data_IF_715391726643
#
_entry.id   IF_715391726643
#
_cell.length_a   1.000
_cell.length_b   1.000
_cell.length_c   1.000
_cell.angle_alpha   90.00
_cell.angle_beta   90.00
_cell.angle_gamma   90.00
#
_symmetry.space_group_name_H-M   'P 1'
#
loop_
_entity.id
_entity.type
_entity.pdbx_description
1 polymer ?
#
# COMPACT_ATOMS: atom_id res chain seq x y z
N UNK A 1 22.51 -17.17 46.92
CA UNK A 1 21.83 -16.08 46.06
C UNK A 1 22.63 -14.46 46.03
N UNK A 2 23.23 -14.54 45.02
CA UNK A 2 23.87 -13.31 44.81
C UNK A 2 23.07 -12.13 44.73
N UNK A 3 23.44 -10.96 45.25
CA UNK A 3 22.78 -9.59 45.68
C UNK A 3 23.63 -8.90 44.47
N UNK A 4 22.94 -8.53 43.49
CA UNK A 4 23.56 -7.76 42.01
C UNK A 4 23.06 -6.15 42.80
N UNK A 5 23.82 -5.30 42.67
CA UNK A 5 24.90 -3.80 43.22
C UNK A 5 24.10 -3.08 41.73
N UNK A 6 23.10 -2.38 41.77
CA UNK A 6 22.61 -1.36 40.51
C UNK A 6 23.54 -0.17 40.62
N UNK A 7 25.03 0.02 39.93
CA UNK A 7 25.58 1.05 39.74
C UNK A 7 24.40 2.01 39.16
N UNK A 8 24.61 2.90 39.85
CA UNK A 8 24.41 4.53 39.47
C UNK A 8 24.76 5.45 38.32
N UNK A 9 24.52 5.18 37.13
CA UNK A 9 24.68 5.86 36.22
C UNK A 9 24.29 6.45 35.81
N UNK A 10 24.65 8.16 36.36
CA UNK A 10 24.87 9.54 35.73
C UNK A 10 23.60 10.19 35.35
N UNK A 11 22.80 10.66 35.80
CA UNK A 11 22.00 11.85 34.89
C UNK A 11 22.70 12.27 33.81
N UNK A 12 22.27 11.92 32.46
CA UNK A 12 22.59 12.86 31.38
C UNK A 12 21.43 14.16 31.20
N UNK A 13 21.88 15.13 31.39
CA UNK A 13 20.87 16.53 31.63
C UNK A 13 19.86 15.98 30.14
N UNK A 14 18.66 16.05 30.31
CA UNK A 14 17.98 16.42 29.54
C UNK A 14 18.44 17.94 28.32
N UNK A 15 18.61 17.98 27.26
CA UNK A 15 18.70 19.15 26.37
C UNK A 15 17.65 19.64 25.98
N UNK A 16 16.92 20.84 26.28
CA UNK A 16 15.53 21.77 25.68
C UNK A 16 16.61 21.72 24.46
N UNK A 17 16.02 21.18 23.63
CA UNK A 17 16.16 21.29 22.10
C UNK A 17 14.99 22.58 21.62
N UNK A 18 15.37 23.65 21.27
CA UNK A 18 14.41 24.51 20.62
C UNK A 18 13.26 23.44 20.03
N UNK A 19 12.46 23.65 19.89
CA UNK A 19 11.42 23.58 18.70
C UNK A 19 11.58 23.65 17.38
N UNK A 20 12.13 22.63 16.49
CA UNK A 20 12.58 23.28 15.11
C UNK A 20 11.59 24.51 14.63
N UNK A 21 12.14 25.43 13.87
CA UNK A 21 11.38 26.47 13.02
C UNK A 21 10.22 25.32 12.63
N UNK A 22 8.97 26.31 12.50
CA UNK A 22 8.08 25.74 11.72
C UNK A 22 8.51 25.47 10.03
N UNK A 23 8.73 24.70 9.46
CA UNK A 23 8.83 24.60 7.82
C UNK A 23 8.15 25.24 7.38
N UNK A 24 8.31 26.13 6.19
CA UNK A 24 7.34 27.07 5.93
C UNK A 24 6.58 26.41 5.05
N UNK A 25 5.48 26.91 4.77
CA UNK A 25 4.02 26.57 4.19
C UNK A 25 4.14 26.34 2.62
N UNK A 26 4.20 25.34 1.57
CA UNK A 26 4.62 25.63 0.50
C UNK A 26 3.93 26.64 0.23
N UNK A 27 4.62 27.63 -0.86
CA UNK A 27 4.41 28.47 -2.02
C UNK A 27 2.76 28.57 -2.07
N UNK A 28 1.88 29.69 -2.21
CA UNK A 28 0.64 29.57 -3.13
C UNK A 28 0.61 28.93 -4.64
N UNK A 29 -0.31 27.91 -4.34
CA UNK A 29 -0.06 27.17 -5.64
C UNK A 29 -0.23 28.66 -6.53
N UNK A 30 0.62 28.36 -7.75
CA UNK A 30 0.55 29.22 -8.82
C UNK A 30 -1.32 29.30 -9.61
N UNK A 31 -2.09 30.96 -9.96
CA UNK A 31 -3.12 30.29 -10.61
C UNK A 31 -3.39 29.83 -11.50
N UNK A 32 -2.58 29.45 -12.90
CA UNK A 32 -2.11 29.32 -13.63
C UNK A 32 -2.19 27.37 -14.05
N UNK A 33 -1.92 26.32 -12.68
CA UNK A 33 -2.50 24.93 -12.28
C UNK A 33 -3.24 24.63 -12.31
N UNK A 34 -3.26 23.89 -13.78
CA UNK A 34 -4.61 22.59 -13.82
C UNK A 34 -4.51 21.72 -12.79
N UNK A 35 -5.96 21.46 -12.32
CA UNK A 35 -6.13 20.45 -11.32
C UNK A 35 -5.73 18.99 -11.88
N UNK A 36 -4.89 18.40 -11.45
CA UNK A 36 -4.65 16.92 -12.09
C UNK A 36 -5.82 16.28 -11.80
N UNK A 37 -5.80 15.25 -12.89
CA UNK A 37 -6.98 14.48 -12.73
C UNK A 37 -6.50 13.09 -11.96
N UNK A 38 -7.42 12.33 -11.30
CA UNK A 38 -7.02 10.78 -10.32
C UNK A 38 -6.40 10.11 -11.87
N UNK A 39 -6.75 10.34 -12.67
CA UNK A 39 -6.01 9.56 -13.67
C UNK A 39 -4.28 9.81 -13.66
N UNK A 40 -4.27 10.94 -14.02
CA UNK A 40 -3.12 11.30 -14.10
C UNK A 40 -2.24 11.24 -12.69
N UNK A 41 -2.51 11.41 -11.68
CA UNK A 41 -2.14 10.77 -10.02
C UNK A 41 -2.10 9.32 -9.89
N UNK A 42 -2.83 8.18 -10.21
CA UNK A 42 -2.43 7.10 -10.38
C UNK A 42 -1.41 6.52 -11.44
N UNK A 43 -1.75 7.83 -12.43
CA UNK A 43 -0.12 7.68 -13.36
C UNK A 43 0.80 7.67 -12.90
N UNK A 44 1.35 8.88 -11.67
CA UNK A 44 2.51 9.06 -11.46
C UNK A 44 3.08 8.11 -10.85
N UNK A 45 2.23 6.97 -10.31
CA UNK A 45 2.55 5.60 -9.08
C UNK A 45 3.25 4.78 -10.30
N UNK A 46 2.09 4.81 -11.31
CA UNK A 46 2.92 3.52 -13.07
C UNK A 46 3.85 3.59 -13.12
N UNK A 47 4.26 4.80 -13.36
CA UNK A 47 5.61 5.46 -14.00
C UNK A 47 6.68 5.23 -13.51
N UNK A 48 6.46 5.60 -12.15
CA UNK A 48 7.16 5.54 -10.71
C UNK A 48 7.88 3.82 -10.69
N UNK A 49 6.93 3.46 -10.96
CA UNK A 49 7.08 1.66 -10.60
C UNK A 49 7.94 1.18 -12.02
N UNK A 50 6.86 1.22 -13.08
CA UNK A 50 7.76 1.23 -14.19
C UNK A 50 9.48 1.21 -14.37
N UNK A 51 9.84 2.75 -14.46
CA UNK A 51 10.68 3.32 -14.13
C UNK A 51 12.02 2.61 -13.78
N UNK A 52 11.71 2.42 -12.36
CA UNK A 52 12.30 1.92 -11.11
C UNK A 52 12.52 0.56 -11.37
N UNK A 53 11.79 -0.53 -11.69
CA UNK A 53 11.97 -1.60 -11.97
C UNK A 53 13.10 -1.79 -13.80
N UNK A 54 12.25 -0.67 -14.34
CA UNK A 54 13.29 -1.02 -15.34
C UNK A 54 14.86 -0.51 -15.58
N UNK A 55 14.90 0.26 -14.37
CA UNK A 55 16.66 1.16 -14.04
C UNK A 55 17.09 0.01 -13.29
N UNK A 56 16.60 -0.65 -12.45
CA UNK A 56 17.05 -1.99 -11.74
C UNK A 56 16.98 -2.85 -12.86
N UNK A 57 16.77 -3.19 -13.73
CA UNK A 57 16.96 -4.24 -14.83
C UNK A 57 16.01 -5.90 -13.77
N UNK A 58 15.33 -5.37 -12.49
CA UNK A 58 14.96 -6.50 -11.96
C UNK A 58 13.64 -6.05 -10.86
N UNK A 59 12.77 -6.78 -10.85
CA UNK A 59 11.42 -6.13 -10.34
C UNK A 59 10.35 -7.08 -10.92
N UNK A 60 9.02 -6.42 -10.14
CA UNK A 60 7.70 -6.78 -10.67
C UNK A 60 6.76 -5.41 -10.74
N UNK A 61 6.89 -4.86 -11.81
CA UNK A 61 5.54 -4.15 -12.35
C UNK A 61 4.61 -3.79 -12.45
N UNK A 62 4.16 -5.02 -12.85
CA UNK A 62 2.64 -5.44 -13.13
C UNK A 62 1.48 -5.47 -12.08
N UNK A 63 2.12 -5.28 -10.90
CA UNK A 63 0.88 -5.33 -9.68
C UNK A 63 0.92 -3.76 -9.13
N UNK A 64 2.14 -3.00 -9.10
CA UNK A 64 1.68 -1.66 -9.19
C UNK A 64 1.10 -1.03 -10.26
N UNK A 65 0.82 -1.27 -11.36
CA UNK A 65 0.36 -0.79 -12.69
C UNK A 65 -0.98 -0.97 -12.53
N UNK A 66 -1.33 -2.19 -12.04
CA UNK A 66 -2.72 -2.85 -12.24
C UNK A 66 -3.51 -2.35 -10.59
N UNK A 67 -2.68 -1.81 -9.66
CA UNK A 67 -3.79 -1.71 -8.65
C UNK A 67 -3.56 -0.27 -8.53
N UNK A 68 -2.72 0.91 -9.37
CA UNK A 68 -2.42 2.34 -9.23
C UNK A 68 -3.53 3.25 -8.67
N UNK A 69 -4.83 2.84 -9.20
CA UNK A 69 -6.06 3.95 -8.89
C UNK A 69 -6.57 3.02 -7.57
N UNK A 70 -6.77 1.95 -7.21
CA UNK A 70 -7.31 1.61 -6.08
C UNK A 70 -6.43 2.65 -4.82
N UNK A 71 -5.04 2.23 -5.47
CA UNK A 71 -4.38 2.90 -4.26
C UNK A 71 -4.24 4.41 -4.22
N UNK A 72 -4.32 5.18 -5.13
CA UNK A 72 -4.15 6.53 -5.37
C UNK A 72 -5.95 7.16 -4.32
N UNK A 73 -7.06 6.31 -4.69
CA UNK A 73 -8.54 6.52 -3.51
C UNK A 73 -8.15 6.55 -2.73
N UNK A 74 -7.72 4.92 -2.34
CA UNK A 74 -7.50 5.06 -0.85
C UNK A 74 -6.02 6.03 -0.17
N UNK A 75 -5.54 6.25 -0.75
CA UNK A 75 -4.24 6.67 -0.02
C UNK A 75 -4.45 8.45 -0.37
N UNK A 76 -5.04 9.51 -1.01
CA UNK A 76 -5.86 10.59 -0.91
C UNK A 76 -7.20 10.89 -0.41
N UNK A 77 -7.88 10.05 -0.41
CA UNK A 77 -9.21 9.91 0.41
C UNK A 77 -9.60 9.41 1.35
N UNK A 78 -9.08 8.20 2.26
CA UNK A 78 -9.47 7.51 3.46
C UNK A 78 -8.21 7.26 4.29
N UNK A 79 -7.08 7.43 3.32
CA UNK A 79 -5.97 6.48 4.35
C UNK A 79 -5.72 7.97 5.65
N UNK A 80 -5.80 7.89 7.05
CA UNK A 80 -5.22 8.21 7.81
C UNK A 80 -3.92 8.51 8.15
N UNK A 81 -2.93 9.02 7.85
CA UNK A 81 -1.43 9.08 8.20
C UNK A 81 -0.65 10.42 8.19
N UNK A 82 -0.11 10.59 8.57
CA UNK A 82 0.86 11.57 8.26
C UNK A 82 2.46 11.57 8.26
N UNK A 83 2.65 11.76 6.72
CA UNK A 83 4.30 12.00 6.38
C UNK A 83 5.63 12.47 7.47
N UNK A 84 4.86 13.65 8.00
CA UNK A 84 5.99 14.23 9.25
C UNK A 84 6.54 13.52 10.34
N UNK A 85 5.37 12.39 10.54
CA UNK A 85 5.24 11.90 11.58
C UNK A 85 4.96 10.35 11.39
N UNK A 86 5.76 9.58 10.76
CA UNK A 86 5.28 8.07 10.25
C UNK A 86 5.41 7.38 11.65
N UNK A 87 5.54 7.94 12.88
CA UNK A 87 5.15 7.04 13.47
C UNK A 87 3.90 7.41 14.97
N UNK A 88 3.41 8.18 14.33
CA UNK A 88 1.94 8.30 14.94
C UNK A 88 1.67 7.22 15.06
N UNK A 89 0.75 7.52 16.56
CA UNK A 89 0.21 6.34 17.29
C UNK A 89 -0.73 5.74 16.55
N UNK A 90 -1.84 6.92 16.54
CA UNK A 90 -3.30 6.14 15.83
C UNK A 90 -2.97 6.55 14.41
N UNK A 91 -2.26 6.64 13.67
CA UNK A 91 -2.12 6.43 11.88
C UNK A 91 -2.57 5.23 11.70
N UNK A 92 -3.61 4.96 10.79
CA UNK A 92 -3.68 3.87 9.73
C UNK A 92 -2.37 3.10 9.42
N UNK A 93 -2.37 1.57 9.32
CA UNK A 93 -2.07 0.99 9.11
C UNK A 93 -2.29 0.31 8.02
N UNK A 94 -1.35 0.60 6.70
CA UNK A 94 -0.99 0.22 5.11
C UNK A 94 -0.17 -1.23 5.09
N UNK A 95 -0.90 -2.36 4.79
CA UNK A 95 -0.05 -3.22 4.77
C UNK A 95 -0.29 -3.59 3.20
N UNK A 96 1.19 -3.94 2.53
CA UNK A 96 1.32 -4.73 1.21
C UNK A 96 1.74 -6.59 1.68
N UNK A 97 0.62 -7.11 1.88
CA UNK A 97 0.76 -8.36 1.35
C UNK A 97 1.33 -9.37 0.32
N UNK A 98 0.92 -8.91 -0.80
CA UNK A 98 1.61 -9.25 -2.02
C UNK A 98 2.80 -8.13 -2.08
N UNK A 99 3.66 -8.21 -1.50
CA UNK A 99 5.13 -7.21 -1.42
C UNK A 99 6.22 -7.37 -2.08
N UNK A 100 6.01 -8.20 -3.37
CA UNK A 100 6.84 -8.06 -4.45
C UNK A 100 6.50 -6.65 -4.84
N UNK A 101 5.28 -6.24 -5.21
CA UNK A 101 4.36 -4.86 -5.83
C UNK A 101 5.40 -4.05 -4.82
N UNK A 102 6.61 -3.69 -4.42
CA UNK A 102 6.78 -2.82 -3.16
C UNK A 102 6.82 -1.65 -4.03
N UNK A 103 7.67 -1.35 -5.19
CA UNK A 103 7.60 -0.14 -5.82
C UNK A 103 5.96 0.52 -5.91
N UNK A 104 4.70 -0.38 -5.77
CA UNK A 104 3.76 0.85 -5.05
C UNK A 104 4.00 1.41 -3.76
N UNK A 105 4.46 0.76 -3.18
CA UNK A 105 4.31 1.32 -1.90
C UNK A 105 5.62 2.34 -1.60
N UNK A 106 6.20 1.97 -2.37
CA UNK A 106 7.48 3.36 -2.15
C UNK A 106 7.55 4.60 -2.86
N UNK A 107 6.71 4.37 -4.23
CA UNK A 107 6.16 5.52 -5.19
C UNK A 107 5.04 6.37 -4.60
N UNK A 108 4.02 5.49 -3.41
CA UNK A 108 2.76 5.91 -2.73
C UNK A 108 3.85 7.01 -1.41
N UNK A 109 4.80 6.56 -0.98
CA UNK A 109 5.34 7.19 -0.02
C UNK A 109 6.39 8.23 -0.34
N UNK A 110 6.65 8.39 -1.46
CA UNK A 110 7.30 9.38 -2.14
C UNK A 110 6.41 10.38 -2.37
N UNK A 111 5.58 10.18 -3.35
CA UNK A 111 4.55 11.30 -3.70
C UNK A 111 3.71 11.88 -2.81
N UNK A 112 3.16 11.05 -1.39
CA UNK A 112 2.69 11.50 -0.26
C UNK A 112 3.83 12.34 0.71
N UNK A 113 4.73 12.45 0.43
CA UNK A 113 5.98 13.25 0.82
C UNK A 113 6.49 12.85 2.22
N UNK A 114 6.39 11.29 2.52
CA UNK A 114 7.43 10.86 3.10
C UNK A 114 9.13 11.00 3.17
N UNK A 115 10.04 10.95 3.88
CA UNK A 115 11.19 11.11 3.69
C UNK A 115 11.79 10.03 2.71
N UNK A 116 11.28 9.68 1.71
CA UNK A 116 11.77 9.03 0.64
C UNK A 116 12.07 9.54 -0.43
N UNK A 117 13.34 10.32 -1.19
CA UNK A 117 13.74 11.04 -2.03
C UNK A 117 13.50 10.48 -3.32
N UNK A 118 13.39 10.95 -4.55
CA UNK A 118 13.22 10.27 -5.53
C UNK A 118 14.65 8.97 -5.84
N UNK A 119 15.39 9.85 -5.79
CA UNK A 119 16.62 9.41 -5.64
C UNK A 119 17.28 7.67 -5.26
N UNK A 120 15.99 7.32 -4.12
CA UNK A 120 15.98 6.10 -3.20
C UNK A 120 15.05 5.14 -4.60
N UNK A 121 14.45 5.86 -5.16
CA UNK A 121 13.59 5.32 -6.04
C UNK A 121 14.36 4.59 -7.11
N UNK A 122 15.27 5.38 -7.80
CA UNK A 122 16.01 5.60 -8.82
C UNK A 122 17.39 4.32 -8.54
N UNK A 123 17.09 3.83 -7.30
CA UNK A 123 17.89 2.90 -6.44
C UNK A 123 17.75 1.88 -6.37
N UNK A 124 16.32 1.55 -6.25
CA UNK A 124 15.25 0.62 -6.18
C UNK A 124 16.19 -0.67 -6.44
N UNK A 125 16.17 -1.75 -5.11
CA UNK A 125 16.62 -3.26 -5.42
C UNK A 125 18.25 -3.06 -5.22
N UNK A 126 19.02 -1.77 -5.26
CA UNK A 126 20.69 -1.54 -5.09
C UNK A 126 21.03 -1.88 -3.32
N UNK A 127 22.39 -2.40 -3.48
CA UNK A 127 22.82 -2.45 -1.96
C UNK A 127 22.75 -1.04 -1.51
N UNK A 128 22.45 -0.94 0.02
CA UNK A 128 22.17 0.30 0.70
C UNK A 128 21.14 1.24 0.13
N UNK A 129 20.11 0.77 -0.69
CA UNK A 129 19.33 1.40 -1.01
C UNK A 129 17.83 1.68 -0.07
N UNK A 130 17.04 2.67 0.23
CA UNK A 130 16.11 2.38 1.41
C UNK A 130 15.29 1.86 0.70
N UNK A 131 14.49 1.27 -0.80
CA UNK A 131 13.64 0.58 -1.45
C UNK A 131 14.28 -0.51 -2.39
N UNK A 132 14.56 -1.36 -1.32
CA UNK A 132 14.50 -3.30 -1.33
C UNK A 132 13.51 -3.44 -2.00
N UNK A 133 14.13 -4.74 -2.60
CA UNK A 133 12.56 -5.33 -3.08
C UNK A 133 11.41 -5.90 -2.92
N UNK A 134 11.32 -5.74 -1.42
CA UNK A 134 9.89 -6.08 -0.90
C UNK A 134 9.91 -5.00 0.31
N UNK A 135 8.84 -4.78 1.08
CA UNK A 135 9.01 -3.91 1.83
C UNK A 135 9.74 -4.19 3.33
N UNK A 136 10.75 -3.09 3.72
CA UNK A 136 11.22 -3.72 4.94
C UNK A 136 11.18 -2.62 6.38
N UNK A 137 10.53 -3.44 7.03
CA UNK A 137 10.45 -2.43 8.28
C UNK A 137 11.41 -1.90 9.16
N UNK A 138 11.84 -0.54 9.20
CA UNK A 138 12.84 0.38 9.66
C UNK A 138 13.80 0.57 8.48
N UNK A 139 13.86 0.21 7.35
CA UNK A 139 14.57 0.69 5.79
C UNK A 139 14.12 1.72 5.53
N UNK A 140 12.86 2.13 5.15
CA UNK A 140 11.94 2.87 4.90
C UNK A 140 10.98 3.62 5.78
N UNK A 141 10.66 4.59 5.77
CA UNK A 141 10.17 5.04 6.62
C UNK A 141 8.38 5.18 6.11
N UNK A 142 7.45 4.97 6.89
CA UNK A 142 6.13 4.29 6.47
C UNK A 142 6.14 3.37 6.22
N UNK A 143 6.74 2.57 6.41
CA UNK A 143 6.35 0.47 5.90
C UNK A 143 6.26 -0.16 7.42
N UNK A 144 4.97 -0.65 7.91
CA UNK A 144 4.48 -0.80 9.07
C UNK A 144 4.86 -2.59 9.13
N UNK A 145 5.44 -3.28 8.74
CA UNK A 145 5.67 -4.84 8.49
C UNK A 145 7.21 -5.00 7.35
N UNK A 146 7.51 -6.02 7.61
CA UNK A 146 8.41 -6.41 6.27
C UNK A 146 7.43 -7.59 5.63
N UNK A 147 7.15 -7.59 4.58
CA UNK A 147 7.25 -8.37 3.52
C UNK A 147 7.36 -9.11 2.62
N UNK A 148 7.13 -10.20 1.37
CA UNK A 148 7.52 -10.78 0.70
C UNK A 148 7.24 -11.46 0.45
N UNK A 149 7.12 -13.15 1.68
CA UNK A 149 6.84 -14.22 1.96
C UNK A 149 5.08 -13.65 1.61
N UNK A 150 4.03 -14.12 0.61
CA UNK A 150 2.61 -14.07 0.69
C UNK A 150 1.76 -14.71 1.23
N UNK A 151 1.08 -13.78 1.79
CA UNK A 151 0.00 -14.29 2.86
C UNK A 151 0.38 -13.52 4.35
N UNK A 152 1.76 -13.36 4.75
CA UNK A 152 2.13 -13.17 5.69
C UNK A 152 1.79 -11.39 5.97
N UNK A 153 1.60 -10.80 4.76
CA UNK A 153 0.78 -9.55 5.03
C UNK A 153 -0.44 -9.51 5.82
N UNK A 154 -1.39 -10.11 5.30
CA UNK A 154 -2.37 -10.34 6.15
C UNK A 154 -2.53 -10.56 6.71
N UNK A 155 -1.46 -12.04 7.32
CA UNK A 155 -1.82 -12.30 8.78
C UNK A 155 -1.28 -11.16 9.87
N UNK A 156 -0.25 -10.22 9.67
CA UNK A 156 -0.27 -9.06 10.11
C UNK A 156 -0.83 -8.03 10.74
N UNK A 157 -1.76 -7.89 9.21
CA UNK A 157 -2.48 -6.73 9.18
C UNK A 157 -3.76 -7.23 10.10
N UNK A 158 -4.25 -8.42 10.42
CA UNK A 158 -4.76 -9.26 11.32
C UNK A 158 -4.56 -8.95 12.42
N UNK A 159 -3.29 -9.07 12.86
CA UNK A 159 -2.56 -8.73 14.13
C UNK A 159 -2.86 -7.49 14.65
N UNK A 160 -2.52 -6.11 13.71
CA UNK A 160 -2.81 -5.08 14.08
C UNK A 160 -4.38 -4.35 13.73
N UNK A 161 -5.17 -4.98 13.65
CA UNK A 161 -6.41 -4.58 13.96
C UNK A 161 -7.39 -5.39 15.10
N UNK A 162 -6.41 -6.57 15.34
CA UNK A 162 -6.80 -6.82 16.75
C UNK A 162 -5.66 -6.01 18.15
N UNK A 163 -4.79 -5.68 17.71
CA UNK A 163 -4.20 -4.55 18.32
C UNK A 163 -5.03 -3.65 18.24
N UNK A 164 -5.63 -3.02 17.71
CA UNK A 164 -5.96 -1.63 17.82
C UNK A 164 -7.13 -1.91 18.70
N UNK A 165 -8.18 -2.76 18.27
CA UNK A 165 -9.24 -3.34 18.98
C UNK A 165 -9.17 -3.57 20.97
N UNK A 166 -8.55 -3.88 21.18
CA UNK A 166 -7.96 -4.63 22.76
C UNK A 166 -7.26 -2.97 23.07
N UNK A 167 -6.44 -2.26 22.42
CA UNK A 167 -6.07 -0.89 23.10
C UNK A 167 -6.75 -0.30 22.48
N UNK A 168 -7.86 -0.12 21.64
CA UNK A 168 -9.21 0.49 21.96
C UNK A 168 -10.12 0.50 23.18
N UNK A 169 -10.52 -0.90 23.54
CA UNK A 169 -11.07 -1.42 24.46
C UNK A 169 -10.62 -1.22 26.06
N UNK A 170 -8.95 -1.02 26.10
CA UNK A 170 -7.89 -0.63 27.46
C UNK A 170 -7.97 0.86 27.59
N UNK A 171 -7.83 1.87 26.43
CA UNK A 171 -7.33 2.94 26.90
C UNK A 171 -8.75 4.49 26.13
N UNK A 172 -9.36 3.86 25.71
CA UNK A 172 -10.48 4.60 24.90
C UNK A 172 -11.52 5.27 26.32
N UNK A 173 -11.85 6.05 26.10
CA UNK A 173 -13.10 6.90 27.45
C UNK A 173 -14.52 7.52 26.68
N UNK A 174 -15.37 7.52 26.82
CA UNK A 174 -16.38 8.44 26.58
C UNK A 174 -16.03 10.17 26.46
N UNK A 175 -16.61 10.27 25.11
CA UNK A 175 -15.65 11.50 24.72
C UNK A 175 -14.26 11.97 24.55
N UNK A 176 -13.13 10.68 24.58
CA UNK A 176 -11.99 10.39 24.28
C UNK A 176 -11.42 8.90 23.25
N UNK A 177 -11.55 9.09 22.25
CA UNK A 177 -10.63 8.05 21.75
C UNK A 177 -9.55 8.01 21.19
N UNK A 178 -8.39 7.66 21.83
CA UNK A 178 -7.30 7.67 21.64
C UNK A 178 -6.89 6.58 20.69
N UNK A 179 -7.27 6.00 20.55
CA UNK A 179 -6.94 4.84 19.50
C UNK A 179 -8.23 4.39 18.73
N UNK A 180 -8.20 5.02 17.03
CA UNK A 180 -9.36 4.56 16.31
C UNK A 180 -8.68 4.53 14.76
N UNK A 181 -7.39 4.24 14.90
CA UNK A 181 -6.88 3.40 13.66
C UNK A 181 -7.65 2.42 13.07
N UNK A 182 -6.97 2.48 11.59
CA UNK A 182 -7.98 1.35 10.58
C UNK A 182 -6.80 0.35 10.04
N UNK A 183 -6.75 -1.13 10.04
CA UNK A 183 -5.81 -1.86 9.04
C UNK A 183 -6.30 -1.50 7.28
N UNK A 184 -5.47 -1.51 6.48
CA UNK A 184 -5.94 -1.60 4.85
C UNK A 184 -4.54 -2.45 4.53
N UNK A 185 -5.32 -3.75 3.86
CA UNK A 185 -4.33 -4.62 3.42
C UNK A 185 -4.50 -4.91 1.61
N UNK A 186 -3.21 -5.06 0.94
CA UNK A 186 -3.26 -5.16 -0.31
C UNK A 186 -3.03 -6.89 -0.70
N UNK A 187 -3.64 -7.68 -1.77
CA UNK A 187 -3.13 -8.71 -1.68
C UNK A 187 -3.58 -8.77 -3.13
N UNK A 188 -2.79 -10.27 -3.36
CA UNK A 188 -3.42 -10.66 -4.95
C UNK A 188 -3.08 -12.34 -4.75
N UNK A 189 -3.65 -12.79 -5.91
CA UNK A 189 -4.11 -14.06 -5.81
C UNK A 189 -3.27 -15.40 -5.37
N UNK A 190 -1.78 -15.04 -5.35
CA UNK A 190 -0.94 -16.19 -4.83
C UNK A 190 -1.27 -15.87 -3.18
N UNK A 191 -1.14 -14.57 -2.51
CA UNK A 191 -1.93 -14.22 -0.84
C UNK A 191 -2.77 -15.58 -0.91
N UNK A 192 -3.98 -15.35 -1.88
CA UNK A 192 -5.07 -16.47 -1.06
C UNK A 192 -4.97 -17.51 -1.77
N UNK A 193 -3.80 -17.95 -1.51
CA UNK A 193 -3.63 -19.16 -1.75
C UNK A 193 -2.80 -19.85 -0.85
N UNK A 194 -2.11 -19.01 0.00
CA UNK A 194 -1.54 -19.35 1.21
C UNK A 194 -2.19 -19.50 2.58
N UNK A 195 -1.67 -21.19 3.24
CA UNK A 195 -2.25 -21.37 3.73
C UNK A 195 -2.38 -20.58 5.49
N UNK A 196 -1.84 -19.98 5.59
CA UNK A 196 -1.52 -18.41 6.66
C UNK A 196 -2.74 -17.45 6.16
N UNK A 197 -2.96 -17.30 5.17
CA UNK A 197 -4.24 -16.18 5.22
C UNK A 197 -5.91 -17.38 5.16
N UNK A 198 -5.61 -18.13 5.20
CA UNK A 198 -6.93 -19.05 5.11
C UNK A 198 -7.20 -18.86 7.02
N UNK A 199 -6.17 -19.32 7.89
CA UNK A 199 -6.22 -19.21 9.16
C UNK A 199 -6.50 -17.92 9.30
N UNK A 200 -5.59 -16.42 9.04
CA UNK A 200 -5.55 -15.56 9.75
C UNK A 200 -6.97 -15.02 9.18
N UNK A 201 -7.68 -15.24 8.32
CA UNK A 201 -8.54 -14.73 7.50
C UNK A 201 -9.89 -15.27 8.79
N UNK A 202 -9.70 -16.17 8.79
CA UNK A 202 -11.00 -16.88 9.26
C UNK A 202 -11.08 -16.92 10.98
N UNK A 203 -9.92 -16.17 11.70
CA UNK A 203 -9.84 -15.55 13.16
C UNK A 203 -10.14 -14.04 13.08
N UNK A 204 -10.20 -14.05 11.89
CA UNK A 204 -10.26 -12.32 11.69
C UNK A 204 -11.97 -12.08 11.60
N UNK A 205 -12.49 -12.91 11.08
CA UNK A 205 -13.81 -13.16 11.16
C UNK A 205 -14.69 -13.31 12.72
N UNK A 206 -14.04 -14.14 13.00
CA UNK A 206 -14.45 -14.76 14.09
C UNK A 206 -14.33 -13.57 15.58
N UNK A 207 -13.29 -12.91 15.40
CA UNK A 207 -13.09 -11.99 15.94
C UNK A 207 -13.91 -10.64 15.95
N UNK A 208 -13.91 -10.25 14.79
CA UNK A 208 -15.36 -9.16 14.42
C UNK A 208 -14.32 -8.12 14.42
N UNK A 209 -13.21 -8.12 13.66
CA UNK A 209 -12.30 -6.81 13.02
C UNK A 209 -12.46 -6.19 12.34
N UNK A 210 -13.90 -4.83 12.52
CA UNK A 210 -14.61 -4.29 11.30
C UNK A 210 -13.60 -2.76 11.30
N UNK A 211 -12.24 -2.74 11.77
CA UNK A 211 -11.55 -1.94 11.03
C UNK A 211 -10.34 -2.65 9.88
N UNK A 212 -10.77 -3.89 10.06
CA UNK A 212 -9.33 -4.49 8.90
C UNK A 212 -10.43 -4.66 7.42
N UNK A 213 -9.69 -3.67 6.75
CA UNK A 213 -10.31 -3.64 5.17
C UNK A 213 -8.88 -4.44 4.47
N UNK A 214 -9.32 -5.14 3.27
CA UNK A 214 -8.62 -6.32 2.70
C UNK A 214 -8.74 -5.63 1.14
N UNK A 215 -8.25 -5.31 0.54
CA UNK A 215 -7.97 -5.81 -1.39
C UNK A 215 -7.57 -6.53 -1.97
N UNK A 216 -8.53 -7.48 -2.40
CA UNK A 216 -8.14 -8.49 -3.53
C UNK A 216 -7.88 -7.81 -5.02
N UNK A 217 -6.28 -7.99 -5.40
CA UNK A 217 -5.96 -8.09 -7.03
C UNK A 217 -6.27 -9.29 -7.38
N UNK A 218 -7.97 -9.20 -8.01
CA UNK A 218 -8.45 -10.09 -8.92
C UNK A 218 -8.03 -9.98 -10.19
N UNK A 219 -6.50 -10.16 -10.84
CA UNK A 219 -6.29 -9.75 -12.03
C UNK A 219 -6.53 -11.44 -12.13
N UNK A 220 -6.37 -12.53 -12.12
CA UNK A 220 -6.30 -14.16 -12.87
C UNK A 220 -4.87 -13.92 -12.70
N UNK A 221 -3.89 -13.58 -12.99
CA UNK A 221 -2.29 -13.93 -12.97
C UNK A 221 -1.74 -14.57 -12.09
N UNK A 222 -0.42 -15.21 -12.56
CA UNK A 222 0.61 -15.45 -11.02
C UNK A 222 1.91 -15.13 -12.34
N UNK A 223 2.88 -15.81 -11.45
CA UNK A 223 4.04 -15.99 -12.15
C UNK A 223 3.89 -16.41 -13.38
N UNK A 224 3.43 -17.67 -13.75
CA UNK A 224 3.12 -18.38 -14.50
C UNK A 224 1.91 -18.96 -15.22
N UNK A 225 1.55 -17.25 -15.31
CA UNK A 225 0.50 -17.27 -16.17
C UNK A 225 -1.02 -17.20 -15.71
N UNK A 226 -1.93 -17.58 -16.24
CA UNK A 226 -3.65 -17.56 -15.71
C UNK A 226 -3.59 -18.61 -14.99
N UNK A 227 -4.40 -18.41 -13.49
CA UNK A 227 -4.69 -18.82 -12.30
C UNK A 227 -5.97 -20.12 -12.09
N UNK A 228 -6.78 -19.77 -13.54
CA UNK A 228 -8.44 -20.37 -13.24
C UNK A 228 -8.06 -21.59 -13.84
N UNK A 229 -7.07 -22.64 -14.59
CA UNK A 229 -7.12 -23.98 -14.36
C UNK A 229 -6.24 -24.48 -13.39
N UNK A 230 -5.87 -23.92 -12.06
CA UNK A 230 -5.39 -24.36 -11.20
C UNK A 230 -5.46 -23.76 -9.60
N UNK A 231 -6.13 -22.62 -9.50
CA UNK A 231 -6.80 -22.11 -8.39
C UNK A 231 -8.18 -21.89 -8.56
N UNK A 232 -9.26 -23.04 -8.16
CA UNK A 232 -10.49 -22.68 -8.81
C UNK A 232 -11.82 -21.98 -7.28
N UNK A 233 -11.32 -21.90 -6.47
CA UNK A 233 -11.45 -21.21 -5.14
C UNK A 233 -12.65 -20.40 -5.34
N UNK A 234 -13.44 -20.18 -5.27
CA UNK A 234 -14.95 -19.02 -4.69
C UNK A 234 -13.90 -18.57 -3.40
N UNK A 235 -13.14 -17.37 -3.89
CA UNK A 235 -12.23 -16.60 -2.62
C UNK A 235 -13.81 -15.61 -2.13
N UNK A 236 -14.27 -14.99 -2.90
CA UNK A 236 -15.54 -14.22 -1.81
C UNK A 236 -16.41 -15.23 -1.19
N UNK A 237 -17.06 -16.54 -1.61
CA UNK A 237 -17.98 -17.23 -0.59
C UNK A 237 -16.90 -17.69 -0.04
N UNK A 238 -15.71 -18.22 0.27
CA UNK A 238 -14.92 -18.65 1.32
C UNK A 238 -14.60 -17.49 2.25
N UNK A 239 -14.52 -16.18 1.96
CA UNK A 239 -14.41 -15.32 3.23
C UNK A 239 -15.66 -14.71 3.47
N UNK A 240 -16.89 -14.76 3.09
CA UNK A 240 -18.37 -15.02 3.72
C UNK A 240 -18.56 -16.06 4.53
N UNK A 241 -18.15 -17.01 3.98
CA UNK A 241 -17.92 -18.25 5.28
C UNK A 241 -17.03 -17.77 6.49
N UNK A 242 -15.94 -17.29 6.01
CA UNK A 242 -15.22 -16.85 7.47
C UNK A 242 -16.19 -15.71 8.17
N UNK A 243 -17.16 -15.13 7.62
CA UNK A 243 -17.89 -14.27 8.23
C UNK A 243 -17.77 -13.09 7.94
N UNK A 244 -16.81 -12.60 7.29
CA UNK A 244 -16.21 -11.16 6.60
C UNK A 244 -18.02 -10.60 5.66
N UNK A 245 -17.60 -9.08 5.47
CA UNK A 245 -18.33 -8.81 4.90
C UNK A 245 -17.57 -8.30 3.48
N UNK A 246 -18.21 -8.60 2.20
CA UNK A 246 -17.35 -9.05 0.61
C UNK A 246 -18.44 -7.93 -0.22
N UNK A 247 -17.87 -7.14 -0.67
CA UNK A 247 -17.89 -6.67 -2.10
C UNK A 247 -17.44 -6.87 -2.78
N UNK A 248 -18.52 -7.39 -4.07
CA UNK A 248 -17.94 -8.25 -5.41
C UNK A 248 -17.55 -7.26 -6.53
N UNK A 249 -16.80 -7.65 -7.53
CA UNK A 249 -16.84 -7.04 -8.65
C UNK A 249 -16.43 -5.49 -8.97
N UNK A 250 -15.58 -5.19 -8.08
CA UNK A 250 -15.71 -3.94 -7.99
C UNK A 250 -14.67 -3.49 -9.18
N UNK A 251 -14.78 -2.75 -10.20
CA UNK A 251 -13.78 -1.94 -11.23
C UNK A 251 -12.80 -1.22 -10.86
N UNK A 252 -11.66 -2.15 -10.36
CA UNK A 252 -10.42 -1.25 -9.91
C UNK A 252 -9.65 -0.55 -10.37
N UNK A 253 -10.41 0.06 -11.61
CA UNK A 253 -9.89 1.08 -12.48
C UNK A 253 -10.63 2.51 -12.86
N UNK A 254 -12.06 2.36 -11.74
CA UNK A 254 -13.02 3.31 -11.94
C UNK A 254 -12.79 3.71 -10.44
N UNK A 255 -12.43 5.14 -10.49
CA UNK A 255 -12.26 5.69 -8.97
C UNK A 255 -13.16 5.76 -8.27
N UNK A 256 -14.63 5.74 -8.71
CA UNK A 256 -15.93 5.76 -8.35
C UNK A 256 -16.30 4.68 -7.55
N UNK A 257 -16.39 3.78 -8.39
CA UNK A 257 -16.46 2.46 -8.33
C UNK A 257 -15.85 1.78 -6.84
N UNK A 258 -14.60 2.39 -6.94
CA UNK A 258 -13.33 1.91 -5.79
C UNK A 258 -13.98 2.56 -4.66
N UNK A 259 -13.96 3.77 -4.79
CA UNK A 259 -14.86 5.07 -3.48
C UNK A 259 -15.88 4.18 -3.07
N UNK A 260 -17.02 3.52 -4.04
CA UNK A 260 -18.70 3.09 -3.35
C UNK A 260 -17.82 2.01 -2.55
N UNK A 261 -16.95 1.30 -2.97
CA UNK A 261 -16.38 0.20 -2.36
C UNK A 261 -15.80 -0.02 -0.79
N UNK A 262 -14.82 1.26 -0.94
CA UNK A 262 -14.60 1.67 0.69
C UNK A 262 -15.69 2.14 1.37
N UNK A 263 -16.51 3.10 1.42
CA UNK A 263 -17.84 3.40 1.98
C UNK A 263 -18.96 2.24 2.38
N UNK A 264 -18.74 1.30 1.52
CA UNK A 264 -19.43 0.21 1.44
C UNK A 264 -18.86 -1.12 2.88
N UNK A 265 -17.51 -0.46 3.03
CA UNK A 265 -16.82 -1.37 3.64
C UNK A 265 -16.66 -0.45 5.08
N UNK A 266 -16.40 0.54 4.69
CA UNK A 266 -16.91 1.60 6.18
C UNK A 266 -17.96 1.78 6.89
N UNK A 267 -19.24 1.59 6.38
CA UNK A 267 -20.34 0.89 6.62
C UNK A 267 -20.63 -0.07 7.60
N UNK A 268 -19.58 -0.85 7.66
CA UNK A 268 -20.13 -2.45 8.72
C UNK A 268 -18.44 -2.06 9.58
N UNK A 269 -19.09 -2.51 10.85
CA UNK A 269 -18.42 -1.94 11.82
C UNK A 269 -18.06 -3.15 12.58
N UNK A 270 -19.12 -4.38 12.39
CA UNK A 270 -18.37 -5.66 13.36
C UNK A 270 -18.08 -6.54 12.69
N UNK A 271 -17.15 -6.61 11.39
CA UNK A 271 -17.06 -7.50 10.73
C UNK A 271 -15.65 -6.81 9.82
N UNK A 272 -14.49 -7.51 9.56
CA UNK A 272 -13.67 -7.41 8.53
C UNK A 272 -14.26 -7.31 7.08
N UNK A 273 -13.69 -6.31 5.85
CA UNK A 273 -14.43 -6.18 4.69
C UNK A 273 -13.49 -6.91 3.81
N UNK A 274 -13.61 -7.72 3.02
CA UNK A 274 -13.31 -7.87 1.49
C UNK A 274 -13.53 -7.00 -0.04
N UNK A 275 -12.81 -6.11 -0.18
CA UNK A 275 -13.18 -5.62 -1.46
C UNK A 275 -12.40 -6.81 -3.07
N UNK A 276 -13.20 -7.18 -3.74
CA UNK A 276 -13.26 -8.01 -4.66
C UNK A 276 -12.52 -6.90 -5.75
N UNK A 277 -11.24 -6.47 -6.35
CA UNK A 277 -11.19 -5.42 -6.68
C UNK A 277 -10.82 -6.12 -8.62
N UNK A 278 -11.09 -5.96 -9.73
CA UNK A 278 -11.28 -6.24 -10.88
C UNK A 278 -10.25 -5.31 -11.40
N UNK A 279 -8.84 -5.99 -11.68
CA UNK A 279 -7.86 -5.20 -12.26
C UNK A 279 -7.15 -5.75 -13.33
N UNK A 280 -6.14 -5.01 -13.90
CA UNK A 280 -5.05 -5.33 -15.40
C UNK A 280 -3.78 -5.36 -15.17
N UNK A 281 -3.07 -6.59 -14.51
CA UNK A 281 -1.70 -6.33 -14.03
C UNK A 281 -1.35 -5.95 -15.51
N UNK A 282 0.13 -5.08 -15.02
CA UNK A 282 0.48 -4.46 -16.07
C UNK A 282 -0.23 -3.53 -16.96
N UNK A 283 -1.23 -2.82 -16.57
CA UNK A 283 -2.76 -1.85 -16.85
C UNK A 283 -1.76 -0.75 -17.46
N UNK A 284 -2.00 -0.63 -18.76
CA UNK A 284 -1.19 0.53 -19.81
C UNK A 284 -0.01 -0.11 -20.79
N UNK A 285 0.38 -1.29 -20.55
CA UNK A 285 1.30 -1.73 -21.25
C UNK A 285 0.71 -2.47 -22.39
N UNK A 286 1.17 -1.90 -23.83
CA UNK A 286 0.47 -2.15 -25.18
C UNK A 286 0.80 -3.32 -25.01
N UNK A 287 1.61 -3.98 -25.17
CA UNK A 287 1.36 -5.39 -25.62
C UNK A 287 1.03 -6.88 -24.43
N UNK A 288 2.26 -6.16 -22.81
CA UNK A 288 2.43 -7.11 -21.92
C UNK A 288 0.88 -6.90 -21.00
N UNK A 289 -0.01 -5.94 -21.16
CA UNK A 289 -1.01 -6.03 -20.46
C UNK A 289 -2.04 -7.03 -19.87
N UNK A 290 -2.34 -7.92 -18.46
CA UNK A 290 -2.91 -8.83 -19.13
C UNK A 290 -2.41 -10.23 -18.99
N UNK A 291 -0.62 -9.81 -18.67
CA UNK A 291 0.23 -11.14 -18.99
C UNK A 291 1.11 -11.34 -18.05
N UNK A 292 1.31 -12.62 -17.97
CA UNK A 292 2.68 -12.87 -16.51
C UNK A 292 4.14 -12.06 -17.14
N UNK A 293 4.07 -11.96 -18.23
CA UNK A 293 5.49 -11.07 -18.64
C UNK A 293 5.60 -9.98 -18.01
N UNK A 294 3.97 -9.14 -17.70
CA UNK A 294 4.70 -7.84 -16.59
C UNK A 294 4.82 -7.95 -15.45
N UNK A 295 4.40 -9.47 -14.15
CA UNK A 295 4.51 -10.07 -13.61
C UNK A 295 5.64 -9.45 -12.74
N UNK A 296 6.86 -10.19 -13.38
CA UNK A 296 8.12 -10.12 -12.35
C UNK A 296 9.26 -9.69 -13.44
N UNK A 297 9.55 -9.22 -14.23
CA UNK A 297 10.65 -8.60 -15.23
C UNK A 297 10.01 -7.41 -15.60
N UNK A 298 11.52 -6.70 -15.98
CA UNK A 298 11.20 -5.53 -16.40
C UNK A 298 10.58 -5.59 -17.72
N UNK A 299 9.41 -4.45 -17.77
CA UNK A 299 8.80 -4.38 -19.82
C UNK A 299 9.29 -3.99 -20.46
N UNK A 300 10.76 -3.60 -20.62
CA UNK A 300 11.46 -3.28 -21.74
C UNK A 300 11.39 -1.91 -22.10
N UNK A 301 12.23 -1.22 -23.09
CA UNK A 301 12.25 0.67 -23.02
C UNK A 301 11.00 0.49 -24.03
N UNK A 302 10.84 -0.41 -24.90
CA UNK A 302 9.58 -0.09 -26.67
C UNK A 302 8.25 -0.32 -25.61
N UNK A 303 8.20 -0.78 -24.51
CA UNK A 303 6.66 -1.67 -23.69
C UNK A 303 6.60 0.59 -22.91
N UNK A 304 7.76 0.42 -22.26
CA UNK A 304 7.25 1.56 -21.68
C UNK A 304 6.71 3.16 -22.22
N UNK A 305 7.38 3.36 -23.59
CA UNK A 305 7.64 4.02 -24.24
C UNK A 305 6.22 3.72 -24.77
N UNK A 306 5.59 2.55 -25.26
CA UNK A 306 4.73 2.73 -25.92
C UNK A 306 3.12 2.52 -24.90
N UNK A 307 3.64 2.38 -23.55
CA UNK A 307 2.56 2.97 -22.38
C UNK A 307 2.71 4.17 -21.95
N UNK A 308 3.58 5.09 -22.05
CA UNK A 308 3.61 6.49 -22.20
C UNK A 308 2.33 6.83 -23.15
N UNK A 309 2.96 6.70 -24.32
CA UNK A 309 1.87 7.23 -25.50
C UNK A 309 0.77 6.60 -25.15
N UNK A 310 0.08 5.58 -24.60
CA UNK A 310 -1.20 4.74 -23.93
C UNK A 310 -1.80 5.46 -23.25
N UNK A 311 -1.07 6.26 -22.24
CA UNK A 311 -1.61 6.85 -20.76
C UNK A 311 -1.57 8.76 -20.89
N UNK A 312 -1.13 8.87 -22.33
CA UNK A 312 -0.74 10.41 -21.89
C UNK A 312 -0.27 11.02 -21.12
N UNK A 313 0.90 10.25 -21.33
CA UNK A 313 2.16 10.82 -20.21
C UNK A 313 3.95 11.44 -20.68
N UNK A 314 3.22 12.60 -21.31
CA UNK A 314 4.36 12.56 -22.51
C UNK A 314 5.82 13.22 -21.18
N UNK A 315 5.98 12.22 -20.02
CA UNK A 315 6.92 12.83 -19.18
C UNK A 315 8.05 11.92 -19.16
N UNK A 316 9.36 12.35 -18.75
CA UNK A 316 10.68 11.46 -18.87
C UNK A 316 10.85 10.55 -17.72
N UNK A 317 11.07 9.46 -18.10
CA UNK A 317 11.84 8.96 -16.63
C UNK A 317 12.05 9.08 -15.18
N UNK A 318 10.87 9.13 -14.29
CA UNK A 318 11.25 9.72 -13.04
C UNK A 318 11.14 11.11 -12.79
N UNK A 319 10.63 12.01 -14.09
CA UNK A 319 9.69 12.52 -13.51
C UNK A 319 8.28 13.35 -13.73
N UNK A 320 8.38 14.00 -12.16
CA UNK A 320 6.96 14.18 -11.78
C UNK A 320 6.72 15.64 -12.05
N UNK A 321 5.20 15.82 -12.94
CA UNK A 321 5.51 17.66 -13.12
C UNK A 321 5.10 17.99 -11.50
N UNK A 322 5.07 19.28 -11.70
CA UNK A 322 4.58 19.92 -10.03
C UNK A 322 3.40 19.95 -9.68
N UNK A 323 2.57 20.14 -10.72
CA UNK A 323 0.76 20.16 -10.70
C UNK A 323 0.45 18.29 -10.04
N UNK A 324 1.21 17.38 -10.67
CA UNK A 324 0.55 16.16 -10.00
C UNK A 324 1.58 15.74 -8.50
N UNK A 325 2.41 16.33 -8.20
CA UNK A 325 3.21 16.45 -7.43
C UNK A 325 2.32 17.20 -6.21
N UNK A 326 1.83 18.25 -6.76
CA UNK A 326 1.05 19.20 -5.83
C UNK A 326 -0.30 18.71 -5.53
N UNK A 327 -0.93 17.88 -6.29
CA UNK A 327 -2.22 16.82 -6.13
C UNK A 327 -2.08 15.76 -5.14
N UNK A 328 -0.75 15.19 -4.98
CA UNK A 328 -0.30 14.50 -4.34
C UNK A 328 -0.73 15.40 -2.74
#
# INVERSE_FOLDING_TARGET
LPTVSIRDSGRRGWDNGRPAAPRALPDPISPDMTTPTRRQLANAIRFLAADAVQAANSGHPGMPMGMADIAEVLWNDYLRHDPSDPQWVDRDRFVLSNGHGSMLHYALLHLSGYDLPLDELKRFRQLHSRTAGHPERHETPGVETTTGPLGQGLANAVGFALAEKLLAQRYNREGFDLVDHRSWVFMGDGCMMEGVSHEAASLAGTWGLGKLTAFWDDNGISIDGEVHDWFTDDTPARFEAYGWHVVRDVDGHDPAAIKAAIEAALAVSDKPSLLCCRTVIGFGAPNKAGKEESHGAPLGKDEIEGMRAALDWPHAPFEVPQEIQAGW
#
